data_IF_188873779078
#
_entry.id   IF_188873779078
#
_cell.length_a   1.000
_cell.length_b   1.000
_cell.length_c   1.000
_cell.angle_alpha   90.00
_cell.angle_beta   90.00
_cell.angle_gamma   90.00
#
_symmetry.space_group_name_H-M   'P 1'
#
loop_
_entity.id
_entity.type
_entity.pdbx_description
1 polymer ?
#
# COMPACT_ATOMS: atom_id res chain seq x y z
N UNK A 1 -14.34 -18.21 2.78
CA UNK A 1 -15.29 -18.50 4.70
C UNK A 1 -14.93 -20.03 4.90
N UNK A 2 -14.23 -20.24 5.84
CA UNK A 2 -14.08 -21.28 6.08
C UNK A 2 -15.15 -21.58 7.41
N UNK A 3 -15.72 -22.75 6.84
CA UNK A 3 -17.31 -23.03 8.20
C UNK A 3 -16.26 -23.92 8.97
N UNK A 4 -16.19 -23.67 10.29
CA UNK A 4 -16.22 -24.95 11.44
C UNK A 4 -17.68 -26.01 11.37
N UNK A 5 -17.18 -27.75 11.65
CA UNK A 5 -18.62 -28.03 11.21
C UNK A 5 -18.62 -28.78 13.13
N UNK A 6 -17.89 -27.43 13.73
CA UNK A 6 -18.26 -28.21 15.51
C UNK A 6 -18.78 -26.23 15.76
N UNK A 7 -19.84 -26.73 16.54
CA UNK A 7 -20.09 -25.36 17.08
C UNK A 7 -19.86 -25.07 18.44
N UNK A 8 -18.49 -25.58 18.90
CA UNK A 8 -17.22 -25.13 19.87
C UNK A 8 -16.13 -24.19 19.63
N UNK A 9 -15.97 -23.44 19.89
CA UNK A 9 -15.02 -21.95 19.23
C UNK A 9 -13.92 -22.91 20.30
N UNK A 10 -12.86 -24.00 20.08
CA UNK A 10 -12.07 -24.35 20.42
C UNK A 10 -10.80 -23.38 21.17
N UNK A 11 -10.75 -22.01 20.61
CA UNK A 11 -9.78 -21.41 20.89
C UNK A 11 -10.15 -19.85 21.12
N UNK A 12 -10.30 -18.88 22.50
CA UNK A 12 -10.68 -17.44 22.11
C UNK A 12 -10.27 -16.73 21.11
N UNK A 13 -9.16 -17.53 20.07
CA UNK A 13 -8.60 -16.73 19.03
C UNK A 13 -9.94 -16.77 17.91
N UNK A 14 -10.52 -18.12 17.98
CA UNK A 14 -10.95 -18.73 16.87
C UNK A 14 -13.10 -18.06 17.40
N UNK A 15 -12.84 -17.17 18.45
CA UNK A 15 -14.57 -16.73 18.39
C UNK A 15 -14.75 -15.73 16.98
N UNK A 16 -16.02 -15.64 16.32
CA UNK A 16 -16.70 -14.66 15.90
C UNK A 16 -16.82 -13.10 15.98
N UNK A 17 -15.35 -12.76 16.21
CA UNK A 17 -15.39 -11.88 15.69
C UNK A 17 -16.26 -10.56 14.66
N UNK A 18 -17.89 -9.65 15.52
CA UNK A 18 -17.96 -9.08 13.97
C UNK A 18 -16.98 -8.02 13.14
N UNK A 19 -17.06 -7.95 11.97
CA UNK A 19 -15.96 -7.22 11.26
C UNK A 19 -15.31 -7.66 10.66
N UNK A 20 -14.63 -6.77 9.82
CA UNK A 20 -13.05 -7.16 8.72
C UNK A 20 -11.84 -8.03 9.58
N UNK A 21 -11.78 -9.39 9.68
CA UNK A 21 -10.97 -9.71 10.44
C UNK A 21 -9.36 -10.00 9.25
N UNK A 22 -8.50 -9.31 9.61
CA UNK A 22 -6.98 -9.55 9.07
C UNK A 22 -6.53 -10.98 9.97
N UNK A 23 -5.94 -11.58 8.75
CA UNK A 23 -5.66 -13.08 8.92
C UNK A 23 -4.51 -12.62 9.10
N UNK A 24 -3.68 -13.33 9.55
CA UNK A 24 -2.03 -13.98 9.71
C UNK A 24 -2.09 -14.46 7.95
N UNK A 25 -0.62 -14.61 8.21
CA UNK A 25 0.34 -15.69 7.01
C UNK A 25 0.08 -16.86 6.38
N UNK A 26 -0.81 -17.11 8.07
CA UNK A 26 -1.43 -18.62 8.14
C UNK A 26 -2.89 -18.54 8.26
N UNK A 27 -3.27 -17.59 7.91
CA UNK A 27 -4.72 -17.42 8.20
C UNK A 27 -5.56 -17.62 9.41
N UNK A 28 -4.58 -17.15 10.54
CA UNK A 28 -5.60 -17.16 11.78
C UNK A 28 -5.54 -15.57 12.32
N UNK A 29 -6.85 -15.24 13.07
CA UNK A 29 -6.80 -14.02 13.54
C UNK A 29 -6.10 -13.89 14.49
N UNK A 30 -5.30 -13.35 14.73
CA UNK A 30 -4.39 -12.39 15.74
C UNK A 30 -5.38 -11.32 16.36
N UNK A 31 -5.67 -11.27 17.89
CA UNK A 31 -6.15 -10.01 18.48
C UNK A 31 -5.39 -9.79 19.36
N UNK A 32 -4.52 -11.05 20.12
CA UNK A 32 -3.25 -10.52 20.80
C UNK A 32 -2.21 -9.61 20.54
N UNK A 33 -2.08 -9.32 18.95
CA UNK A 33 -1.09 -8.45 18.04
C UNK A 33 -1.84 -6.82 17.50
N UNK A 34 -1.14 -6.01 17.80
CA UNK A 34 -1.24 -4.93 17.25
C UNK A 34 -0.83 -4.94 15.67
N UNK A 35 0.03 -5.43 15.51
CA UNK A 35 1.00 -5.52 14.20
C UNK A 35 0.72 -6.93 13.52
N UNK A 36 0.27 -7.31 12.40
CA UNK A 36 -0.53 -8.41 12.22
C UNK A 36 0.78 -9.24 10.97
N UNK A 37 1.31 -10.15 11.01
CA UNK A 37 2.27 -10.36 9.90
C UNK A 37 1.41 -11.23 8.92
N UNK A 38 1.80 -10.60 7.51
CA UNK A 38 1.10 -11.07 6.58
C UNK A 38 1.91 -11.16 5.19
N UNK A 39 1.44 -12.63 4.16
CA UNK A 39 2.40 -12.73 3.30
C UNK A 39 2.05 -11.32 1.81
N UNK A 40 3.34 -10.96 1.68
CA UNK A 40 3.50 -9.50 0.61
C UNK A 40 4.72 -10.01 -0.44
N UNK A 41 4.71 -10.52 -1.26
CA UNK A 41 5.30 -10.81 -2.63
C UNK A 41 6.48 -11.89 -2.17
N UNK A 42 6.26 -12.82 -1.53
CA UNK A 42 7.22 -13.78 -0.54
C UNK A 42 7.89 -13.50 0.52
N UNK A 43 7.64 -11.93 1.28
CA UNK A 43 7.66 -11.43 2.47
C UNK A 43 6.95 -11.95 3.43
N UNK A 44 7.05 -11.72 4.44
CA UNK A 44 6.51 -11.35 5.75
C UNK A 44 6.71 -9.88 6.18
N UNK A 45 5.33 -9.13 6.04
CA UNK A 45 5.01 -7.54 6.88
C UNK A 45 4.46 -7.56 7.61
N UNK A 46 4.26 -6.71 8.11
CA UNK A 46 3.61 -6.37 9.46
C UNK A 46 2.71 -5.12 9.50
N UNK A 47 1.50 -5.57 9.21
CA UNK A 47 0.02 -4.53 9.27
C UNK A 47 -1.00 -4.24 10.42
N UNK A 48 -0.90 -3.26 11.03
CA UNK A 48 -2.29 -2.90 11.82
C UNK A 48 -3.87 -3.52 11.22
N UNK A 49 -4.15 -3.34 12.25
CA UNK A 49 -6.23 -2.98 11.88
C UNK A 49 -6.40 -2.03 11.82
N UNK A 50 -5.96 -0.93 11.62
CA UNK A 50 -6.72 0.49 11.36
C UNK A 50 -5.91 1.19 9.88
N UNK A 51 -4.76 -0.03 9.44
CA UNK A 51 -4.35 0.63 8.40
C UNK A 51 -5.26 -0.03 7.08
N UNK A 52 -4.85 0.54 5.87
CA UNK A 52 -5.45 -0.23 4.37
C UNK A 52 -4.53 -1.49 4.17
N UNK A 53 -5.55 -2.30 4.00
CA UNK A 53 -5.15 -3.00 3.60
C UNK A 53 -6.01 -4.02 2.04
N UNK A 54 -5.38 -4.49 1.11
CA UNK A 54 -5.87 -5.56 0.02
C UNK A 54 -7.38 -6.26 1.00
N UNK A 55 -8.31 -6.95 0.76
CA UNK A 55 -9.50 -7.25 1.26
C UNK A 55 -9.79 -8.60 0.69
N UNK A 56 -9.19 -8.49 -0.69
CA UNK A 56 -9.34 -10.11 -1.24
C UNK A 56 -7.81 -10.85 -1.34
N UNK A 57 -7.74 -11.82 -1.09
CA UNK A 57 -6.01 -12.22 -1.10
C UNK A 57 -5.78 -12.88 -2.50
N UNK A 58 -6.85 -13.32 -3.17
CA UNK A 58 -6.11 -13.80 -4.30
C UNK A 58 -6.10 -12.59 -5.34
N UNK A 59 -6.80 -11.59 -5.39
CA UNK A 59 -6.69 -10.14 -6.22
C UNK A 59 -5.60 -9.65 -5.80
N UNK A 60 -5.54 -9.27 -4.63
CA UNK A 60 -4.18 -9.01 -3.76
C UNK A 60 -2.82 -9.80 -4.05
N UNK A 61 -2.53 -10.59 -4.40
CA UNK A 61 -1.23 -11.83 -4.86
C UNK A 61 -0.99 -11.07 -6.23
N UNK A 62 -2.30 -11.32 -7.16
CA UNK A 62 -2.43 -10.69 -8.29
C UNK A 62 -1.54 -9.14 -9.14
N UNK A 63 -2.26 -8.29 -8.02
CA UNK A 63 -2.33 -6.68 -7.93
C UNK A 63 -0.30 -6.61 -7.37
N UNK A 64 -0.13 -7.23 -5.96
CA UNK A 64 1.09 -6.87 -5.57
C UNK A 64 2.03 -7.96 -6.30
N UNK A 65 2.02 -8.59 -7.07
CA UNK A 65 3.04 -9.46 -8.20
C UNK A 65 3.03 -8.42 -9.44
N UNK A 66 2.02 -7.74 -10.10
CA UNK A 66 1.93 -6.85 -11.17
C UNK A 66 2.79 -5.57 -10.89
N UNK A 67 2.60 -4.94 -9.87
CA UNK A 67 3.05 -4.01 -9.61
C UNK A 67 4.17 -4.29 -9.15
N UNK A 68 4.81 -4.72 -8.54
CA UNK A 68 6.28 -5.54 -8.17
C UNK A 68 7.04 -5.22 -9.37
N UNK A 69 6.79 -6.56 -10.60
CA UNK A 69 7.30 -6.98 -11.64
C UNK A 69 7.33 -5.36 -12.77
N UNK A 70 6.77 -4.34 -12.31
CA UNK A 70 7.22 -3.04 -13.10
C UNK A 70 7.43 -1.92 -12.66
N UNK A 71 8.34 -2.35 -11.41
CA UNK A 71 9.20 -1.52 -10.88
C UNK A 71 10.42 -1.35 -11.06
N UNK A 72 11.33 -0.54 -11.81
CA UNK A 72 12.95 -0.44 -12.64
C UNK A 72 14.00 -0.40 -11.14
N UNK A 73 13.83 0.19 -10.53
CA UNK A 73 14.36 1.27 -9.35
C UNK A 73 14.66 0.01 -7.83
N UNK A 74 15.94 0.46 -7.08
CA UNK A 74 16.34 -0.88 -6.11
C UNK A 74 15.64 -0.07 -5.02
N UNK A 75 15.00 1.58 -4.62
CA UNK A 75 13.98 2.17 -4.11
C UNK A 75 12.71 2.85 -4.85
N UNK A 76 11.87 3.38 -3.69
CA UNK A 76 10.61 4.11 -4.77
C UNK A 76 10.45 5.24 -3.95
N UNK A 77 9.43 5.82 -4.02
CA UNK A 77 9.02 6.43 -3.58
C UNK A 77 7.06 6.36 -3.42
N UNK A 78 6.80 5.88 -1.59
CA UNK A 78 5.80 5.39 -1.86
C UNK A 78 4.83 6.42 -1.66
N UNK A 79 3.66 6.56 -1.94
CA UNK A 79 2.55 7.37 -1.42
C UNK A 79 1.06 6.78 -1.09
N UNK A 80 1.09 6.67 0.58
CA UNK A 80 -0.02 5.92 1.18
C UNK A 80 -0.51 4.47 0.67
N UNK A 81 -1.36 3.69 1.62
CA UNK A 81 -1.69 2.21 1.57
C UNK A 81 -0.49 1.28 1.42
N UNK A 82 -0.49 0.54 1.12
CA UNK A 82 0.59 -0.80 0.93
C UNK A 82 2.05 -0.41 0.33
N UNK A 83 1.89 1.19 -0.54
CA UNK A 83 3.48 1.33 -1.39
C UNK A 83 4.38 1.09 -1.14
N UNK A 84 4.62 1.41 0.54
CA UNK A 84 6.03 1.17 0.85
C UNK A 84 6.60 -0.45 0.62
N UNK A 85 5.79 -1.42 0.56
CA UNK A 85 5.72 -2.58 1.03
C UNK A 85 6.60 -3.39 -0.43
N UNK A 86 6.47 -2.39 -1.31
CA UNK A 86 6.92 -2.74 -2.56
C UNK A 86 8.52 -2.61 -2.77
N UNK A 87 9.19 -1.84 -1.88
CA UNK A 87 10.25 -1.87 -2.11
C UNK A 87 11.10 -2.87 -1.62
N UNK A 88 12.33 -3.09 -2.28
CA UNK A 88 13.61 -3.77 -1.48
C UNK A 88 14.72 -3.28 -0.83
N UNK A 89 14.65 -1.88 -1.03
CA UNK A 89 15.47 -0.95 -0.56
C UNK A 89 14.48 -0.12 1.27
N UNK A 90 14.67 -0.40 2.21
CA UNK A 90 13.97 -0.13 3.46
C UNK A 90 14.83 1.39 3.53
N UNK A 91 15.99 1.77 3.94
CA UNK A 91 16.72 2.27 3.71
C UNK A 91 16.55 4.04 3.22
N UNK A 92 16.35 3.56 1.35
CA UNK A 92 16.24 4.54 0.95
C UNK A 92 14.66 4.76 0.34
N UNK A 93 14.16 3.99 0.57
CA UNK A 93 12.77 4.40 0.28
C UNK A 93 12.00 5.85 0.62
N UNK A 94 11.79 6.54 0.15
CA UNK A 94 11.11 7.58 0.99
C UNK A 94 9.65 7.29 1.05
N UNK A 95 8.84 7.39 2.13
CA UNK A 95 7.57 6.95 2.35
C UNK A 95 6.47 8.36 2.82
N UNK A 96 5.56 8.52 2.30
CA UNK A 96 4.19 9.69 2.70
C UNK A 96 3.19 9.11 2.65
N UNK A 97 2.99 9.68 3.68
CA UNK A 97 1.40 9.03 4.31
C UNK A 97 0.90 10.08 5.17
N UNK A 98 -0.34 10.49 5.05
CA UNK A 98 -1.39 11.51 5.91
C UNK A 98 -2.42 10.31 7.39
N UNK A 99 -1.80 9.06 7.16
CA UNK A 99 -2.53 8.24 8.14
C UNK A 99 -1.23 7.96 9.06
N UNK A 100 -1.68 7.78 10.03
CA UNK A 100 -0.79 7.63 11.19
C UNK A 100 -0.69 6.27 11.61
N UNK A 101 -1.91 5.73 10.94
CA UNK A 101 -1.68 4.12 11.13
C UNK A 101 -0.51 3.12 10.56
N UNK A 102 -0.65 3.64 8.73
CA UNK A 102 0.41 2.93 7.58
C UNK A 102 1.51 4.01 8.17
N UNK A 103 1.91 5.44 9.00
CA UNK A 103 3.18 5.67 9.22
C UNK A 103 3.86 4.98 10.39
N UNK A 104 2.98 4.43 11.46
CA UNK A 104 3.11 3.30 12.38
C UNK A 104 3.76 2.35 11.79
N UNK A 105 2.86 1.55 10.95
CA UNK A 105 3.26 0.25 10.07
C UNK A 105 4.72 0.52 9.67
N UNK A 106 4.62 1.56 8.75
CA UNK A 106 5.98 1.48 7.63
C UNK A 106 7.48 1.78 8.86
N UNK A 107 7.24 2.78 9.66
CA UNK A 107 8.24 2.86 11.10
C UNK A 107 8.14 0.85 11.63
N UNK A 108 7.28 0.35 11.91
CA UNK A 108 7.60 -0.90 12.63
C UNK A 108 8.24 -2.55 11.21
N UNK A 109 7.72 -2.14 9.80
CA UNK A 109 8.65 -2.95 9.39
C UNK A 109 9.95 -2.58 9.27
N UNK A 110 10.73 -1.78 9.36
CA UNK A 110 12.50 -0.97 9.37
C UNK A 110 12.70 -0.07 8.34
N UNK A 111 11.41 0.66 8.10
CA UNK A 111 11.40 1.91 7.02
C UNK A 111 12.31 3.38 7.75
N UNK A 112 13.55 4.02 7.00
CA UNK A 112 14.19 5.02 8.14
C UNK A 112 13.48 6.14 7.25
N UNK A 113 13.21 6.27 6.21
CA UNK A 113 12.76 7.62 4.99
C UNK A 113 11.01 8.11 5.49
N UNK A 114 10.57 8.09 6.48
CA UNK A 114 9.41 8.50 6.51
C UNK A 114 8.50 10.04 6.72
N UNK A 115 8.06 10.48 6.30
CA UNK A 115 7.19 11.56 6.03
C UNK A 115 5.61 11.64 6.04
N UNK A 116 5.12 12.27 7.34
CA UNK A 116 3.81 12.63 7.78
C UNK A 116 3.55 13.84 6.75
N UNK A 117 2.37 13.60 5.76
CA UNK A 117 1.89 14.64 4.56
C UNK A 117 0.96 15.53 4.88
N UNK A 118 0.49 16.21 4.56
CA UNK A 118 -1.15 17.25 3.46
C UNK A 118 -1.08 17.05 2.31
N UNK A 119 -1.07 16.12 1.44
CA UNK A 119 -1.19 16.12 0.22
C UNK A 119 -1.34 17.40 -0.62
N UNK A 120 -2.67 18.23 -0.17
CA UNK A 120 -3.34 19.51 -0.58
C UNK A 120 -2.07 20.50 -0.25
N UNK A 121 -1.60 20.24 0.52
CA UNK A 121 -0.43 21.96 1.24
C UNK A 121 1.11 21.49 0.48
N UNK A 122 1.71 20.21 0.61
CA UNK A 122 3.15 20.17 0.88
C UNK A 122 3.62 20.14 -0.42
N UNK A 123 4.84 20.60 -0.84
CA UNK A 123 5.77 20.01 -1.81
C UNK A 123 6.31 18.88 -1.89
N UNK A 124 6.82 18.40 -2.32
CA UNK A 124 6.99 16.62 -2.06
C UNK A 124 8.68 17.50 -3.18
N UNK A 125 9.52 16.83 -2.67
CA UNK A 125 10.84 16.17 -3.40
C UNK A 125 10.82 14.83 -3.61
N UNK A 126 11.32 15.01 -5.67
CA UNK A 126 10.96 13.89 -5.82
C UNK A 126 12.88 13.28 -6.77
N UNK A 127 12.83 12.02 -6.38
CA UNK A 127 14.49 11.29 -6.70
C UNK A 127 13.80 11.06 -8.21
N UNK A 128 14.84 10.11 -9.22
CA UNK A 128 14.70 9.46 -10.04
C UNK A 128 14.17 8.61 -9.69
N UNK A 129 13.74 7.83 -8.65
CA UNK A 129 13.60 6.56 -8.32
C UNK A 129 11.99 6.59 -8.75
N UNK A 130 11.10 5.28 -8.97
CA UNK A 130 10.13 4.56 -9.52
C UNK A 130 8.94 5.84 -8.52
N UNK A 131 7.90 5.85 -9.03
CA UNK A 131 6.80 6.62 -8.01
C UNK A 131 5.80 5.30 -7.56
N UNK A 132 5.27 4.97 -6.33
CA UNK A 132 4.17 3.79 -6.46
C UNK A 132 2.83 4.93 -5.91
N UNK A 133 2.02 5.04 -6.31
CA UNK A 133 0.65 5.77 -5.57
C UNK A 133 -0.27 4.62 -5.29
N UNK A 134 -1.10 4.18 -3.85
CA UNK A 134 -1.63 3.67 -3.37
C UNK A 134 -2.27 4.64 -2.90
N UNK A 135 -3.40 4.88 -3.06
CA UNK A 135 -4.56 6.44 -2.36
C UNK A 135 -5.77 6.35 -2.97
N UNK A 136 -6.66 6.09 -1.73
CA UNK A 136 -8.24 5.67 -2.16
C UNK A 136 -8.57 6.98 -3.04
N UNK A 137 -8.06 8.18 -2.98
CA UNK A 137 -8.41 9.26 -4.26
C UNK A 137 -6.86 9.85 -5.21
N UNK A 138 -7.23 10.06 -6.20
CA UNK A 138 -6.08 10.46 -6.40
C UNK A 138 -5.71 11.93 -5.78
N UNK A 139 -4.44 12.75 -5.42
CA UNK A 139 -4.80 13.91 -5.36
C UNK A 139 -4.25 14.68 -6.49
N UNK A 140 -4.91 15.78 -6.80
CA UNK A 140 -4.42 16.27 -7.60
C UNK A 140 -3.25 17.49 -7.47
N UNK A 141 -2.98 17.46 -6.74
CA UNK A 141 -1.39 18.66 -6.26
C UNK A 141 -0.30 17.76 -6.40
N UNK A 142 -0.52 16.44 -5.86
CA UNK A 142 0.89 15.67 -6.06
C UNK A 142 0.72 15.37 -7.94
N UNK A 143 -0.28 14.83 -8.21
CA UNK A 143 -0.46 14.61 -9.47
C UNK A 143 0.35 15.79 -10.71
N UNK A 144 -0.04 16.73 -10.39
CA UNK A 144 0.51 17.82 -11.10
C UNK A 144 2.18 18.01 -10.82
N UNK A 145 2.35 17.82 -9.43
CA UNK A 145 3.96 18.05 -8.95
C UNK A 145 4.99 17.11 -9.87
N UNK A 146 4.54 15.79 -9.56
CA UNK A 146 4.41 14.78 -10.22
C UNK A 146 4.80 14.83 -12.00
N UNK A 147 4.02 15.65 -12.47
CA UNK A 147 3.72 15.54 -14.09
C UNK A 147 5.35 16.41 -14.38
N UNK A 148 4.96 17.61 -13.24
CA UNK A 148 6.29 18.75 -13.51
C UNK A 148 7.69 17.95 -12.45
N UNK A 149 7.91 16.54 -12.44
CA UNK A 149 9.27 16.17 -12.00
C UNK A 149 10.55 15.39 -12.75
N UNK A 150 11.38 15.11 -12.52
CA UNK A 150 12.32 14.29 -12.89
C UNK A 150 12.14 12.68 -13.01
N UNK A 151 10.68 12.75 -12.48
CA UNK A 151 10.49 10.69 -12.52
C UNK A 151 10.20 10.56 -13.72
N UNK A 152 10.68 9.39 -13.89
CA UNK A 152 10.61 8.35 -15.43
C UNK A 152 9.48 7.44 -14.97
N UNK A 153 8.81 6.80 -14.12
CA UNK A 153 7.75 6.15 -14.01
C UNK A 153 7.28 5.88 -12.95
N UNK A 154 5.76 6.09 -13.02
CA UNK A 154 4.48 5.80 -11.48
C UNK A 154 3.57 4.89 -12.18
N UNK A 155 3.60 4.02 -10.78
CA UNK A 155 2.40 3.07 -10.92
C UNK A 155 2.03 3.64 -10.30
N UNK A 156 0.25 3.44 -10.16
CA UNK A 156 -0.95 3.88 -9.99
C UNK A 156 -2.01 2.96 -9.12
N UNK A 157 -2.09 2.45 -8.27
CA UNK A 157 -3.26 1.74 -7.94
C UNK A 157 -4.04 2.45 -7.54
N UNK A 158 -5.71 2.03 -7.81
CA UNK A 158 -6.62 3.09 -7.88
C UNK A 158 -8.08 1.90 -8.01
N UNK A 159 -9.24 2.73 -6.66
CA UNK A 159 -10.48 1.85 -7.19
C UNK A 159 -11.45 2.57 -7.69
N UNK A 160 -11.29 4.10 -7.42
CA UNK A 160 -12.16 4.97 -8.07
C UNK A 160 -12.00 5.64 -9.29
N UNK A 161 -12.77 4.26 -10.11
CA UNK A 161 -12.27 4.48 -11.36
C UNK A 161 -12.86 5.65 -12.49
N UNK A 162 -13.56 6.24 -12.28
CA UNK A 162 -14.33 8.04 -12.08
C UNK A 162 -13.18 8.82 -11.73
N UNK A 163 -12.93 8.57 -10.53
CA UNK A 163 -11.60 9.69 -10.25
C UNK A 163 -10.47 9.85 -10.60
N UNK A 164 -9.93 8.52 -10.90
CA UNK A 164 -9.08 8.07 -11.66
C UNK A 164 -8.95 8.82 -13.13
N UNK A 165 -9.89 8.48 -13.93
CA UNK A 165 -9.77 8.84 -15.47
C UNK A 165 -9.96 10.06 -15.67
N UNK A 166 -10.52 11.25 -15.00
CA UNK A 166 -10.56 12.57 -14.29
C UNK A 166 -8.98 13.07 -14.48
N UNK A 167 -8.72 12.63 -13.21
CA UNK A 167 -6.78 12.72 -13.10
C UNK A 167 -5.94 12.36 -13.86
N UNK A 168 -5.71 11.36 -13.97
CA UNK A 168 -5.11 11.20 -15.30
C UNK A 168 -4.60 11.86 -16.38
N UNK A 169 -5.54 12.33 -16.81
CA UNK A 169 -5.16 13.87 -17.17
C UNK A 169 -4.49 14.78 -17.63
N UNK A 170 -4.13 14.97 -16.22
CA UNK A 170 -2.97 15.74 -15.73
C UNK A 170 -1.85 15.32 -15.58
N UNK A 171 -1.28 14.04 -16.05
CA UNK A 171 -0.16 13.56 -16.49
C UNK A 171 0.20 13.71 -17.89
N UNK A 172 0.22 14.80 -18.17
CA UNK A 172 0.43 15.41 -19.49
C UNK A 172 2.16 14.69 -20.41
N UNK A 173 3.03 14.61 -19.45
CA UNK A 173 4.23 14.14 -19.16
C UNK A 173 4.46 12.54 -19.76
N UNK A 174 3.43 12.21 -19.18
CA UNK A 174 3.49 10.45 -18.76
C UNK A 174 2.62 10.04 -20.12
N UNK A 175 3.18 9.05 -20.62
CA UNK A 175 2.69 7.83 -21.48
C UNK A 175 1.81 6.73 -20.67
N UNK A 176 1.12 6.05 -20.84
CA UNK A 176 0.39 5.02 -20.32
C UNK A 176 1.13 3.85 -21.12
N UNK A 177 1.89 2.92 -20.42
CA UNK A 177 2.30 1.78 -20.95
C UNK A 177 1.76 0.52 -20.44
N UNK A 178 0.95 0.49 -19.50
CA UNK A 178 0.30 -0.62 -19.13
C UNK A 178 -0.63 -0.71 -18.15
N UNK A 179 -2.37 -1.43 -18.62
CA UNK A 179 -3.05 -1.42 -17.53
C UNK A 179 -3.70 -2.54 -17.20
N UNK A 180 -3.73 -2.94 -15.97
CA UNK A 180 -4.71 -4.24 -15.56
C UNK A 180 -5.78 -3.95 -14.68
#
# INVERSE_FOLDING_TARGET
MIKSNTNYYLHNLLKPIKGNKILDYRFRTRIDEKYIPQYFNNNIVFQSFASFQQNNLKLSKLIRKFVKNNIKTNSIQAFGGESYLYSDNKKDTLCYSNSQSILSDIKYNGYENIKKVDYNKEKFFFTNDDIVLNLSKLNQNLIKQINNSCVNRIIIINCHHKDFWKKIKLLTNFKLMKRE
#
